data_IF_761741505907
#
_entry.id   IF_761741505907
#
_cell.length_a   1.000
_cell.length_b   1.000
_cell.length_c   1.000
_cell.angle_alpha   90.00
_cell.angle_beta   90.00
_cell.angle_gamma   90.00
#
_symmetry.space_group_name_H-M   'P 1'
#
loop_
_entity.id
_entity.type
_entity.pdbx_description
1 polymer ?
#
# COMPACT_ATOMS: atom_id res chain seq x y z
N UNK A 1 -2.66 -4.92 -19.12
CA UNK A 1 -2.41 -5.45 -17.51
C UNK A 1 -1.98 -4.30 -16.88
N UNK A 2 -2.66 -3.65 -16.57
CA UNK A 2 -2.85 -2.01 -15.87
C UNK A 2 -1.85 -1.81 -14.57
N UNK A 3 -0.67 -0.82 -15.07
CA UNK A 3 0.22 -0.41 -14.28
C UNK A 3 0.36 0.98 -14.08
N UNK A 4 0.33 1.11 -12.96
CA UNK A 4 0.10 2.76 -11.67
C UNK A 4 2.06 2.93 -11.04
N UNK A 5 2.29 3.82 -11.14
CA UNK A 5 3.00 4.94 -10.73
C UNK A 5 3.16 4.77 -9.29
N UNK A 6 4.42 4.81 -8.81
CA UNK A 6 4.29 4.88 -7.20
C UNK A 6 4.02 6.32 -6.62
N UNK A 7 4.03 7.18 -7.21
CA UNK A 7 3.86 8.55 -7.16
C UNK A 7 2.75 8.89 -7.49
N UNK A 8 1.96 8.68 -8.61
CA UNK A 8 0.48 8.71 -8.72
C UNK A 8 -0.39 7.74 -7.98
N UNK A 9 0.02 6.72 -7.37
CA UNK A 9 -0.52 6.04 -5.94
C UNK A 9 -0.38 6.90 -4.97
N UNK A 10 0.75 7.56 -4.57
CA UNK A 10 0.59 8.02 -3.32
C UNK A 10 -0.64 9.28 -3.85
N UNK A 11 -0.35 10.10 -4.64
CA UNK A 11 -1.33 11.12 -5.03
C UNK A 11 -2.75 10.45 -4.92
N UNK A 12 -2.84 9.40 -5.43
CA UNK A 12 -4.70 8.74 -5.21
C UNK A 12 -4.92 9.01 -4.74
N UNK A 13 -3.90 7.93 -3.23
CA UNK A 13 -4.26 7.53 -1.85
C UNK A 13 -4.38 8.96 -0.98
N UNK A 14 -3.75 10.45 -1.30
CA UNK A 14 -4.44 11.78 -0.67
C UNK A 14 -2.92 11.72 0.70
N UNK A 15 -1.89 11.27 -0.20
CA UNK A 15 -0.07 11.26 0.11
C UNK A 15 0.03 12.39 -0.68
N UNK A 16 1.17 13.08 -0.48
CA UNK A 16 2.46 14.29 -1.43
C UNK A 16 3.23 12.80 -2.10
N UNK A 17 2.54 12.78 -3.29
CA UNK A 17 3.34 11.82 -4.30
C UNK A 17 5.37 12.46 -4.92
N UNK A 18 5.60 14.02 -4.58
CA UNK A 18 6.86 14.34 -4.17
C UNK A 18 7.83 13.77 -3.02
N UNK A 19 6.71 13.81 -1.80
CA UNK A 19 7.06 13.40 -0.50
C UNK A 19 8.51 11.86 -0.59
N UNK A 20 9.51 11.96 -0.69
CA UNK A 20 10.31 10.70 -0.37
C UNK A 20 9.74 10.00 1.14
N UNK A 21 9.36 10.47 1.92
CA UNK A 21 8.91 9.56 2.91
C UNK A 21 7.49 9.21 2.77
N UNK A 22 6.33 9.56 2.26
CA UNK A 22 5.28 8.90 2.02
C UNK A 22 5.43 8.16 0.97
N UNK A 23 6.24 8.09 -0.28
CA UNK A 23 6.39 7.47 -1.00
C UNK A 23 7.47 5.78 -0.47
N UNK A 24 8.35 6.29 0.74
CA UNK A 24 8.74 5.61 1.09
C UNK A 24 7.72 4.53 2.33
N UNK A 25 6.94 5.03 2.70
CA UNK A 25 5.67 4.74 3.40
C UNK A 25 4.46 3.80 2.82
N UNK A 26 4.68 4.11 1.71
CA UNK A 26 3.64 3.44 0.68
C UNK A 26 4.55 2.11 0.32
N UNK A 27 5.67 2.16 -0.39
CA UNK A 27 6.46 1.20 -0.41
C UNK A 27 6.24 -0.09 0.91
N UNK A 28 6.60 0.20 2.07
CA UNK A 28 6.19 -0.68 3.11
C UNK A 28 5.51 -1.30 3.27
N UNK A 29 3.76 -0.12 2.59
CA UNK A 29 2.92 -1.07 2.78
C UNK A 29 2.45 -2.11 2.24
N UNK A 30 3.16 -1.76 0.82
CA UNK A 30 3.17 -2.47 -0.43
C UNK A 30 3.85 -4.18 0.10
N UNK A 31 5.18 -4.17 0.35
CA UNK A 31 5.71 -5.24 1.06
C UNK A 31 5.01 -5.43 2.29
N UNK A 32 4.72 -4.82 3.23
CA UNK A 32 3.88 -5.86 4.42
C UNK A 32 2.28 -6.41 3.40
N UNK A 33 1.98 -5.95 2.61
CA UNK A 33 0.77 -6.19 1.78
C UNK A 33 0.89 -7.79 0.65
N UNK A 34 2.10 -8.00 0.48
CA UNK A 34 2.85 -8.49 -0.65
C UNK A 34 2.32 -8.32 -2.19
N UNK A 35 2.60 -6.91 -2.45
CA UNK A 35 1.74 -6.18 -3.42
C UNK A 35 3.47 -6.12 -4.34
N UNK A 36 3.34 -7.02 -5.45
CA UNK A 36 4.64 -7.21 -6.47
C UNK A 36 4.81 -6.04 -7.07
N UNK A 37 5.62 -4.99 -7.21
CA UNK A 37 5.79 -4.09 -7.91
C UNK A 37 7.47 -3.93 -8.79
N UNK A 38 7.60 -3.44 -9.82
CA UNK A 38 9.08 -3.42 -10.21
C UNK A 38 9.47 -1.82 -10.11
N UNK A 39 10.38 -2.13 -9.85
CA UNK A 39 11.56 -0.85 -9.45
C UNK A 39 11.72 -0.31 -11.02
N UNK A 40 11.61 1.01 -11.05
CA UNK A 40 12.28 2.16 -12.44
C UNK A 40 13.44 2.24 -11.91
N UNK A 41 14.85 1.79 -12.28
CA UNK A 41 15.93 2.57 -11.81
C UNK A 41 16.33 4.07 -13.57
N UNK A 42 16.82 4.89 -13.01
CA UNK A 42 17.86 5.38 -14.31
C UNK A 42 19.37 4.67 -13.43
N UNK A 43 19.86 4.27 -14.56
CA UNK A 43 21.00 3.80 -14.35
C UNK A 43 21.96 5.27 -14.41
N UNK A 44 22.92 5.53 -13.19
CA UNK A 44 24.26 6.45 -13.61
C UNK A 44 24.49 7.33 -12.38
N UNK A 45 23.61 7.82 -11.69
CA UNK A 45 23.47 8.77 -10.88
C UNK A 45 22.71 8.51 -9.25
N UNK A 46 22.76 7.56 -8.50
CA UNK A 46 22.29 8.16 -7.21
C UNK A 46 20.98 8.40 -6.49
N UNK A 47 19.68 8.12 -7.53
CA UNK A 47 18.60 8.39 -7.66
C UNK A 47 17.76 7.73 -8.42
N UNK A 48 17.51 6.50 -8.13
CA UNK A 48 16.28 6.03 -8.83
C UNK A 48 15.22 6.00 -7.89
N UNK A 49 13.83 5.95 -7.99
CA UNK A 49 12.25 6.06 -7.09
C UNK A 49 11.43 6.03 -7.97
N UNK A 50 11.26 4.62 -9.62
CA UNK A 50 9.80 5.00 -9.64
C UNK A 50 10.08 3.73 -9.60
N UNK A 51 8.33 3.35 -9.14
CA UNK A 51 8.09 2.06 -9.13
C UNK A 51 6.78 1.91 -9.74
N UNK A 52 6.43 0.29 -10.87
CA UNK A 52 5.37 0.14 -11.62
C UNK A 52 4.51 -0.79 -10.75
N UNK A 53 3.38 -0.61 -10.35
CA UNK A 53 2.62 -1.68 -9.38
C UNK A 53 1.34 -1.92 -9.82
N UNK A 54 1.16 -3.80 -9.95
CA UNK A 54 0.37 -3.78 -10.86
C UNK A 54 -1.41 -3.58 -10.19
N UNK A 55 -2.16 -2.82 -10.60
CA UNK A 55 -3.70 -2.17 -10.42
C UNK A 55 -3.86 -3.98 -9.64
N UNK A 56 -4.23 -4.55 -10.70
CA UNK A 56 -5.00 -6.17 -10.37
C UNK A 56 -4.74 -6.33 -8.51
N UNK A 57 -3.17 -6.48 -8.94
CA UNK A 57 -2.36 -7.20 -7.36
C UNK A 57 -2.62 -6.13 -6.02
N UNK A 58 -2.63 -4.86 -6.58
CA UNK A 58 -2.90 -3.83 -5.76
C UNK A 58 -4.59 -3.59 -5.26
N UNK A 59 -5.56 -4.44 -5.62
CA UNK A 59 -6.62 -4.09 -5.61
C UNK A 59 -7.09 -5.28 -4.76
N UNK A 60 -6.36 -6.19 -5.03
CA UNK A 60 -6.42 -8.14 -4.43
C UNK A 60 -6.00 -7.19 -2.88
N UNK A 61 -4.72 -6.66 -2.76
CA UNK A 61 -4.26 -6.63 -1.57
C UNK A 61 -5.16 -5.77 -0.87
N UNK A 62 -5.76 -4.24 -1.29
CA UNK A 62 -6.95 -3.54 -0.57
C UNK A 62 -7.93 -4.38 0.05
N UNK A 63 -8.32 -5.40 -0.94
CA UNK A 63 -9.65 -6.42 -0.45
C UNK A 63 -9.41 -6.84 1.03
N UNK A 64 -7.69 -7.79 0.82
CA UNK A 64 -7.39 -8.55 1.82
C UNK A 64 -7.13 -7.86 3.41
N UNK A 65 -6.60 -6.57 3.02
CA UNK A 65 -6.20 -5.69 4.16
C UNK A 65 -7.66 -5.12 4.79
N UNK A 66 -8.44 -4.83 3.91
CA UNK A 66 -9.85 -4.62 4.66
C UNK A 66 -10.70 -5.85 4.98
N UNK A 67 -10.79 -6.42 4.77
CA UNK A 67 -11.29 -7.77 5.47
C UNK A 67 -10.64 -8.38 6.85
N UNK A 68 -9.29 -8.23 6.72
CA UNK A 68 -8.18 -8.49 8.15
C UNK A 68 -8.90 -7.31 9.31
N UNK A 69 -9.25 -6.14 8.63
CA UNK A 69 -9.38 -5.07 9.72
C UNK A 69 -11.29 -5.15 10.15
N UNK A 70 -11.74 -5.71 9.07
CA UNK A 70 -13.11 -6.19 9.35
C UNK A 70 -13.10 -7.18 10.83
N UNK A 71 -12.62 -8.31 10.27
CA UNK A 71 -12.42 -9.43 11.02
C UNK A 71 -11.64 -8.75 13.08
N UNK A 72 -10.56 -8.16 12.62
CA UNK A 72 -10.39 -7.79 14.06
C UNK A 72 -10.84 -6.64 14.69
N UNK A 73 -12.28 -5.84 13.80
CA UNK A 73 -13.25 -4.75 14.12
C UNK A 73 -14.27 -6.10 15.19
N UNK A 74 -15.14 -7.04 14.32
CA UNK A 74 -15.63 -8.43 14.90
C UNK A 74 -15.23 -8.87 16.22
N UNK A 75 -14.13 -9.67 16.01
CA UNK A 75 -12.97 -10.00 17.27
C UNK A 75 -12.99 -9.21 18.45
N UNK A 76 -12.94 -7.98 18.66
CA UNK A 76 -13.15 -6.59 19.72
C UNK A 76 -14.25 -6.69 19.85
N UNK A 77 -15.41 -6.67 19.30
CA UNK A 77 -17.05 -6.09 19.68
C UNK A 77 -17.22 -7.51 20.64
N UNK A 78 -16.65 -8.67 19.63
CA UNK A 78 -17.03 -10.03 20.71
C UNK A 78 -15.87 -10.06 22.15
N UNK A 79 -15.17 -9.56 22.18
CA UNK A 79 -14.43 -9.46 23.36
C UNK A 79 -14.37 -8.07 24.49
N UNK A 80 -15.34 -7.52 23.79
CA UNK A 80 -16.31 -6.64 24.72
C UNK A 80 -16.93 -7.09 25.75
N UNK A 81 -16.41 -7.77 26.97
CA UNK A 81 -17.27 -8.58 28.54
C UNK A 81 -18.76 -6.69 28.26
N UNK A 82 -19.75 -7.40 28.12
CA UNK A 82 -20.56 -7.12 28.45
C UNK A 82 -20.96 -6.41 30.13
N UNK A 83 -19.99 -5.61 30.65
CA UNK A 83 -19.98 -4.90 31.99
C UNK A 83 -21.86 -4.74 32.17
N UNK A 84 -22.55 -5.13 32.72
CA UNK A 84 -23.81 -5.10 32.88
C UNK A 84 -23.46 -4.64 34.41
#
# INVERSE_FOLDING_TARGET
MDLIGLRDLATMSGLDGESQVDRQRLRAWLSRNQVPYVSIGRSGQGRSSGALISTVALVAAVERASAVRADRRRRRRLQQPRML
#
